data_IF_589681874813
#
_entry.id   IF_589681874813
#
_cell.length_a   1.000
_cell.length_b   1.000
_cell.length_c   1.000
_cell.angle_alpha   90.00
_cell.angle_beta   90.00
_cell.angle_gamma   90.00
#
_symmetry.space_group_name_H-M   'P 1'
#
loop_
_entity.id
_entity.type
_entity.pdbx_description
1 polymer ?
#
# COMPACT_ATOMS: atom_id res chain seq x y z
N UNK A 1 3.31 17.32 -6.61
CA UNK A 1 4.54 17.57 -7.33
C UNK A 1 4.52 16.28 -7.99
N UNK A 2 4.50 16.33 -9.07
CA UNK A 2 4.14 14.84 -9.63
C UNK A 2 5.26 13.68 -9.51
N UNK A 3 4.87 12.80 -8.44
CA UNK A 3 5.98 11.72 -8.65
C UNK A 3 6.52 11.37 -10.22
N UNK A 4 7.67 11.71 -10.61
CA UNK A 4 7.91 11.19 -12.11
C UNK A 4 8.06 8.78 -12.17
N UNK A 5 8.10 9.02 -13.16
CA UNK A 5 7.95 7.31 -13.73
C UNK A 5 9.17 6.61 -12.86
N UNK A 6 9.57 5.86 -12.40
CA UNK A 6 10.76 5.50 -12.13
C UNK A 6 11.18 5.40 -10.67
N UNK A 7 10.59 6.98 -9.83
CA UNK A 7 11.01 7.35 -8.59
C UNK A 7 10.61 6.19 -7.67
N UNK A 8 11.53 6.41 -6.59
CA UNK A 8 11.15 5.56 -5.62
C UNK A 8 11.16 6.27 -4.30
N UNK A 9 9.36 5.12 -3.98
CA UNK A 9 9.17 6.16 -2.76
C UNK A 9 9.20 4.91 -1.39
N UNK A 10 8.60 5.52 -0.35
CA UNK A 10 8.26 4.53 0.49
C UNK A 10 6.44 5.21 0.49
N UNK A 11 6.00 3.88 1.09
CA UNK A 11 4.02 4.53 1.13
C UNK A 11 3.94 3.35 2.44
N UNK A 12 3.03 4.05 2.78
CA UNK A 12 1.90 3.45 4.05
C UNK A 12 0.93 3.14 3.53
N UNK A 13 0.01 1.99 3.59
CA UNK A 13 -1.29 2.00 2.51
C UNK A 13 -2.04 0.88 3.65
N UNK A 14 -3.27 0.97 3.41
CA UNK A 14 -4.35 -0.20 3.74
C UNK A 14 -5.40 -0.43 2.26
N UNK A 15 -5.12 -1.48 2.02
CA UNK A 15 -5.95 -1.90 0.62
C UNK A 15 -7.25 -2.56 1.53
N UNK A 16 -8.63 -2.28 0.91
CA UNK A 16 -9.96 -2.69 1.55
C UNK A 16 -10.05 -2.72 0.22
N UNK A 17 -11.45 -4.48 0.78
CA UNK A 17 -12.72 -4.29 -0.29
C UNK A 17 -13.99 -3.05 -0.46
N UNK A 18 -14.24 -2.27 -1.22
CA UNK A 18 -15.42 -0.89 -1.24
C UNK A 18 -16.45 -1.64 -1.14
N UNK A 19 -16.85 -2.48 -1.26
CA UNK A 19 -18.13 -2.81 -0.92
C UNK A 19 -18.46 -3.12 0.78
N UNK A 20 -17.40 -3.75 1.46
CA UNK A 20 -17.62 -4.58 2.67
C UNK A 20 -16.66 -3.52 3.58
N UNK A 21 -15.83 -2.80 2.89
CA UNK A 21 -14.50 -2.49 4.06
C UNK A 21 -13.84 -3.17 4.61
N UNK A 22 -13.31 -4.34 4.18
CA UNK A 22 -12.59 -5.46 4.69
C UNK A 22 -11.56 -5.07 4.57
N UNK A 23 -10.85 -4.77 5.12
CA UNK A 23 -9.23 -4.91 5.13
C UNK A 23 -8.24 -6.36 4.50
N UNK A 24 -7.44 -6.40 3.74
CA UNK A 24 -7.15 -7.55 3.24
C UNK A 24 -5.60 -7.25 2.58
N UNK A 25 -5.40 -6.30 2.94
CA UNK A 25 -3.56 -6.08 3.08
C UNK A 25 -3.43 -4.70 3.73
N UNK A 26 -2.57 -4.86 4.50
CA UNK A 26 -1.64 -3.29 5.14
C UNK A 26 -0.59 -3.40 5.61
N UNK A 27 0.33 -2.08 5.54
CA UNK A 27 1.55 -1.55 6.26
C UNK A 27 1.36 -1.30 7.12
N UNK A 28 0.49 -0.82 8.06
CA UNK A 28 0.54 -0.09 9.20
C UNK A 28 0.18 -1.76 9.97
N UNK A 29 0.88 -1.57 11.28
CA UNK A 29 0.74 -2.32 12.42
C UNK A 29 -0.90 -2.62 13.06
N UNK A 30 -1.25 -1.04 13.23
CA UNK A 30 -2.34 -0.90 14.26
C UNK A 30 -3.68 -1.29 13.28
N UNK A 31 -3.32 -1.11 12.17
CA UNK A 31 -4.64 -1.44 11.27
C UNK A 31 -4.76 -3.14 11.06
N UNK A 32 -3.58 -4.09 11.00
CA UNK A 32 -3.36 -5.62 10.95
C UNK A 32 -3.90 -6.16 12.64
N UNK A 33 -3.54 -5.15 13.46
CA UNK A 33 -4.15 -5.92 14.44
C UNK A 33 -5.65 -5.71 14.70
N UNK A 34 -6.16 -4.40 14.80
CA UNK A 34 -7.70 -4.54 14.30
C UNK A 34 -8.25 -4.79 13.23
N UNK A 35 -7.72 -5.95 12.61
CA UNK A 35 -7.93 -6.56 11.36
C UNK A 35 -7.81 -8.12 11.89
N UNK A 36 -8.05 -9.13 11.12
CA UNK A 36 -7.64 -10.56 11.47
C UNK A 36 -6.28 -11.03 10.59
N UNK A 37 -5.48 -9.67 10.11
CA UNK A 37 -4.49 -9.59 9.20
C UNK A 37 -3.04 -9.70 10.01
N UNK A 38 -3.10 -9.42 11.49
CA UNK A 38 -1.72 -9.41 11.71
C UNK A 38 -1.07 -10.62 12.07
N UNK A 39 0.04 -10.35 11.52
CA UNK A 39 1.13 -11.95 11.65
C UNK A 39 2.50 -11.16 12.27
N UNK A 40 2.73 -11.55 14.13
CA UNK A 40 3.87 -11.00 14.76
C UNK A 40 5.19 -11.72 14.01
N UNK A 41 4.99 -12.25 13.18
CA UNK A 41 6.70 -12.83 12.02
C UNK A 41 6.77 -11.59 11.32
N UNK A 42 5.64 -10.68 10.84
CA UNK A 42 5.96 -9.59 9.63
C UNK A 42 6.38 -8.35 9.90
N UNK A 43 7.52 -7.65 9.80
CA UNK A 43 7.61 -6.15 9.85
C UNK A 43 7.06 -5.26 9.04
N UNK A 44 6.11 -4.68 10.02
CA UNK A 44 5.25 -3.49 9.57
C UNK A 44 5.61 -2.45 9.20
N UNK A 45 5.32 -1.30 8.61
CA UNK A 45 6.29 -0.16 8.07
C UNK A 45 6.38 0.11 6.50
N UNK A 46 6.12 1.64 5.78
CA UNK A 46 6.27 1.75 4.47
C UNK A 46 6.89 0.77 3.64
N UNK A 47 6.41 0.43 2.50
CA UNK A 47 6.85 -0.59 1.45
C UNK A 47 7.36 0.62 0.41
N UNK A 48 8.40 -0.05 0.06
CA UNK A 48 9.47 0.54 -1.28
C UNK A 48 8.54 0.29 -2.12
N UNK A 49 8.09 1.78 -3.65
CA UNK A 49 7.29 0.95 -4.70
C UNK A 49 8.73 2.19 -5.69
N UNK A 50 8.08 1.53 -6.93
CA UNK A 50 8.75 2.05 -7.85
C UNK A 50 7.37 2.60 -8.93
N UNK A 51 7.36 3.61 -8.87
CA UNK A 51 5.90 4.25 -9.56
C UNK A 51 5.93 4.15 -10.88
N UNK A 52 4.48 3.96 -11.46
CA UNK A 52 4.87 3.45 -12.60
C UNK A 52 5.41 2.32 -13.66
N UNK A 53 5.89 1.36 -12.57
CA UNK A 53 6.70 0.15 -12.99
C UNK A 53 6.27 -0.94 -12.28
N UNK A 54 4.48 -1.32 -12.12
CA UNK A 54 3.39 -2.41 -11.86
C UNK A 54 4.05 -2.92 -10.72
N UNK A 55 5.16 -2.11 -9.67
CA UNK A 55 5.19 -2.55 -8.38
C UNK A 55 4.11 -3.45 -7.45
N UNK A 56 3.34 -2.44 -7.61
CA UNK A 56 1.70 -2.54 -7.01
C UNK A 56 0.58 -2.80 -7.81
N UNK A 57 -1.09 -2.84 -7.61
CA UNK A 57 -1.56 -2.69 -7.81
C UNK A 57 -2.17 -2.15 -8.82
N UNK A 58 -1.99 -1.84 -10.14
CA UNK A 58 -2.46 -1.00 -11.43
C UNK A 58 -3.29 0.42 -10.96
N UNK A 59 -4.30 0.18 -10.39
CA UNK A 59 -5.20 1.09 -9.90
C UNK A 59 -4.27 1.96 -8.58
N UNK A 60 -3.29 1.76 -8.02
CA UNK A 60 -2.75 2.54 -7.30
C UNK A 60 -1.62 2.89 -7.56
N UNK A 61 -0.57 2.38 -8.43
CA UNK A 61 0.28 2.74 -9.30
C UNK A 61 -0.20 3.80 -10.25
N UNK A 62 -1.12 3.94 -10.58
CA UNK A 62 -1.60 4.70 -11.67
C UNK A 62 -1.79 6.76 -10.88
N UNK A 63 -2.44 5.99 -9.68
CA UNK A 63 -3.03 7.11 -8.59
C UNK A 63 -1.30 7.96 -7.90
N UNK A 64 -0.72 6.74 -7.62
CA UNK A 64 1.06 7.58 -7.57
C UNK A 64 1.32 8.36 -8.40
N UNK A 65 1.72 7.91 -9.55
CA UNK A 65 1.90 8.65 -11.01
C UNK A 65 1.22 10.11 -11.01
N UNK A 66 -0.03 10.15 -10.45
CA UNK A 66 -0.88 11.25 -10.79
C UNK A 66 -0.82 12.38 -9.51
N UNK A 67 -0.24 11.82 -8.27
CA UNK A 67 0.02 12.43 -7.17
C UNK A 67 0.44 13.75 -6.65
#
# INVERSE_FOLDING_TARGET
>A
MTLEKGSLILIDYTANIKDTSKIFETTIEEDAKNSDLYDPTRKYGPRLVSVGEGWVLKGLDEALAEA
#
